data_IF_246120082494
#
_entry.id   IF_246120082494
#
_cell.length_a   1.000
_cell.length_b   1.000
_cell.length_c   1.000
_cell.angle_alpha   90.00
_cell.angle_beta   90.00
_cell.angle_gamma   90.00
#
_symmetry.space_group_name_H-M   'P 1'
#
loop_
_entity.id
_entity.type
_entity.pdbx_description
1 polymer ?
#
# COMPACT_ATOMS: atom_id res chain seq x y z
N UNK A 1 -10.04 -43.57 21.08
CA UNK A 1 -9.46 -42.34 21.10
C UNK A 1 -8.84 -42.26 20.13
N UNK A 2 -9.09 -41.73 18.67
CA UNK A 2 -8.76 -41.04 17.43
C UNK A 2 -8.74 -39.26 17.30
N UNK A 3 -8.27 -38.80 18.45
CA UNK A 3 -8.71 -37.49 18.07
C UNK A 3 -7.98 -37.08 17.07
N UNK A 4 -8.41 -37.21 15.43
CA UNK A 4 -7.71 -36.77 14.44
C UNK A 4 -8.60 -36.18 13.55
N UNK A 5 -9.88 -35.37 13.88
CA UNK A 5 -10.41 -34.34 13.39
C UNK A 5 -10.08 -32.69 13.75
N UNK A 6 -9.63 -32.36 14.56
CA UNK A 6 -9.71 -31.09 15.23
C UNK A 6 -8.05 -30.58 14.36
N UNK A 7 -7.13 -31.18 13.93
CA UNK A 7 -5.96 -30.88 13.40
C UNK A 7 -5.57 -30.00 12.31
N UNK A 8 -6.71 -30.10 11.10
CA UNK A 8 -6.94 -29.42 9.48
C UNK A 8 -7.20 -28.27 9.91
N UNK A 9 -7.75 -27.64 10.76
CA UNK A 9 -8.44 -26.56 11.04
C UNK A 9 -7.22 -24.79 10.91
N UNK A 10 -5.92 -25.63 11.44
CA UNK A 10 -5.35 -24.36 11.50
C UNK A 10 -3.90 -24.21 10.92
N UNK A 11 -3.76 -24.46 8.97
CA UNK A 11 -2.82 -24.47 8.16
C UNK A 11 -3.45 -23.50 7.23
N UNK A 12 -3.27 -22.31 7.30
CA UNK A 12 -3.44 -21.17 6.03
C UNK A 12 -4.53 -20.72 5.42
N UNK A 13 -5.55 -19.30 6.51
CA UNK A 13 -5.63 -18.48 5.88
C UNK A 13 -4.26 -17.09 6.03
N UNK A 14 -3.38 -17.28 4.90
CA UNK A 14 -2.58 -16.28 5.13
C UNK A 14 -3.52 -15.53 3.84
N UNK A 15 -3.97 -14.54 3.82
CA UNK A 15 -5.12 -13.66 4.06
C UNK A 15 -3.96 -13.01 3.12
N UNK A 16 -3.90 -13.01 1.42
CA UNK A 16 -2.86 -12.23 0.73
C UNK A 16 -3.40 -10.75 1.00
N UNK A 17 -3.32 -10.07 1.75
CA UNK A 17 -3.48 -8.57 2.01
C UNK A 17 -2.97 -8.39 0.85
N UNK A 18 -3.90 -7.72 -0.06
CA UNK A 18 -3.64 -7.05 -0.90
C UNK A 18 -3.44 -5.45 -1.01
N UNK A 19 -2.71 -5.26 0.37
CA UNK A 19 -2.39 -3.35 0.25
C UNK A 19 -1.50 -3.30 -0.52
N UNK A 20 -1.98 -2.03 -0.73
CA UNK A 20 -1.02 -1.23 -1.84
C UNK A 20 -0.03 -0.12 -1.05
N UNK A 21 0.83 -1.00 0.05
CA UNK A 21 1.70 -0.28 1.01
C UNK A 21 2.58 -1.61 1.16
N UNK A 22 4.35 -1.18 1.07
CA UNK A 22 5.22 -1.33 1.33
C UNK A 22 5.64 -1.43 2.71
N UNK A 23 5.63 -2.49 3.71
CA UNK A 23 6.35 -1.79 4.87
C UNK A 23 7.79 -1.88 5.35
N UNK A 24 8.86 -1.12 5.66
CA UNK A 24 10.13 -2.20 5.93
C UNK A 24 10.80 -1.68 7.52
N UNK A 25 10.87 -3.14 7.88
CA UNK A 25 10.73 -2.80 9.59
C UNK A 25 12.22 -1.85 9.66
N UNK A 26 12.56 -0.96 10.90
CA UNK A 26 13.78 -0.77 11.23
C UNK A 26 14.59 -1.22 11.68
N UNK A 27 15.83 -2.07 10.99
CA UNK A 27 16.89 -2.61 11.05
C UNK A 27 17.81 -1.72 12.00
N UNK A 28 17.80 -2.01 13.11
CA UNK A 28 18.99 -1.79 14.26
C UNK A 28 20.68 -2.14 14.15
N UNK A 29 21.41 -1.56 13.22
CA UNK A 29 22.80 -2.63 13.52
C UNK A 29 23.89 -2.45 14.54
N UNK A 30 23.87 -1.49 14.74
CA UNK A 30 24.78 -1.08 15.81
C UNK A 30 23.88 -0.85 17.28
N UNK A 31 23.61 -1.30 17.92
CA UNK A 31 23.02 -0.66 19.65
C UNK A 31 23.71 0.94 19.79
N UNK A 32 24.88 1.34 19.72
CA UNK A 32 25.54 2.41 20.67
C UNK A 32 24.99 3.31 19.55
N UNK A 33 24.62 3.35 18.36
CA UNK A 33 24.46 4.10 17.02
C UNK A 33 23.38 3.77 16.57
N UNK A 34 22.18 3.72 17.21
CA UNK A 34 20.52 3.39 16.76
C UNK A 34 20.21 4.86 15.29
N UNK A 35 19.72 3.81 14.41
CA UNK A 35 19.11 4.85 13.25
C UNK A 35 18.36 6.20 13.91
N UNK A 36 18.56 7.22 13.19
CA UNK A 36 17.36 8.53 13.73
C UNK A 36 16.45 8.96 12.70
N UNK A 37 16.21 7.66 11.65
CA UNK A 37 15.25 8.08 11.21
C UNK A 37 14.86 6.45 10.09
N UNK A 38 14.70 6.66 8.93
CA UNK A 38 14.59 6.02 7.36
C UNK A 38 15.01 6.37 6.71
N UNK A 39 15.66 5.34 6.00
CA UNK A 39 16.65 5.72 4.74
C UNK A 39 15.65 4.65 3.48
N UNK A 40 14.77 6.10 2.69
CA UNK A 40 14.39 5.14 1.14
C UNK A 40 15.09 4.78 -0.13
N UNK A 41 14.57 4.42 -0.94
CA UNK A 41 15.08 3.97 -1.87
C UNK A 41 15.99 4.85 -2.69
N UNK A 42 16.04 5.81 -2.36
CA UNK A 42 17.07 6.89 -3.12
C UNK A 42 18.38 7.24 -1.92
N UNK A 43 18.20 6.46 -0.94
CA UNK A 43 19.66 6.80 0.18
C UNK A 43 19.01 8.37 1.03
N UNK A 44 17.97 8.70 0.94
CA UNK A 44 17.90 10.08 1.54
C UNK A 44 17.01 9.23 2.91
N UNK A 45 17.48 10.14 3.88
CA UNK A 45 16.85 10.02 5.45
C UNK A 45 16.00 10.91 5.60
N UNK A 46 14.76 10.68 6.14
CA UNK A 46 14.17 11.01 6.58
C UNK A 46 13.72 10.59 8.46
N UNK A 47 13.24 11.85 9.34
CA UNK A 47 13.51 11.90 10.10
C UNK A 47 12.12 10.73 10.77
N UNK A 48 12.27 10.72 11.83
CA UNK A 48 11.22 10.11 12.82
C UNK A 48 10.06 10.49 12.39
N UNK A 49 9.08 9.95 12.34
CA UNK A 49 7.56 10.91 13.17
C UNK A 49 7.24 11.75 11.55
N UNK A 50 7.96 11.57 10.18
CA UNK A 50 8.07 12.52 9.12
C UNK A 50 6.82 11.77 8.10
N UNK A 51 6.59 12.55 7.40
CA UNK A 51 5.44 12.14 6.22
C UNK A 51 6.13 12.86 5.10
N UNK A 52 6.14 12.14 3.81
CA UNK A 52 6.17 12.67 2.58
C UNK A 52 6.15 12.28 1.31
N UNK A 53 5.46 12.43 0.15
CA UNK A 53 5.04 12.03 -1.15
C UNK A 53 6.07 11.67 -1.76
N UNK A 54 6.25 10.94 -2.39
CA UNK A 54 7.12 10.99 -3.84
C UNK A 54 6.55 9.63 -4.59
N UNK A 55 6.38 9.82 -5.83
CA UNK A 55 5.22 9.41 -6.88
C UNK A 55 4.91 8.33 -6.75
N UNK A 56 3.61 9.67 -5.95
CA UNK A 56 2.12 9.14 -5.81
C UNK A 56 2.59 8.08 -5.23
N UNK A 57 3.60 7.66 -3.98
CA UNK A 57 3.64 6.98 -2.82
C UNK A 57 3.31 7.84 -1.66
N UNK A 58 2.55 7.64 -0.66
CA UNK A 58 2.68 8.47 0.56
C UNK A 58 3.50 7.68 1.65
N UNK A 59 4.33 8.28 1.61
CA UNK A 59 5.62 7.38 2.96
C UNK A 59 5.35 7.99 4.61
N UNK A 60 5.82 7.22 5.40
CA UNK A 60 5.89 7.81 6.85
C UNK A 60 7.02 6.93 7.41
N UNK A 61 7.72 7.59 8.19
CA UNK A 61 8.36 7.20 9.04
C UNK A 61 8.24 6.96 10.33
N UNK A 62 8.55 5.66 10.94
CA UNK A 62 8.15 5.42 12.46
C UNK A 62 9.46 4.77 13.33
N UNK A 63 9.88 4.62 14.54
CA UNK A 63 10.33 4.01 15.12
C UNK A 63 10.17 2.58 15.18
N UNK A 64 9.26 1.75 14.41
CA UNK A 64 8.71 0.49 14.24
C UNK A 64 9.62 0.16 12.42
N UNK A 65 9.94 1.36 11.79
CA UNK A 65 10.12 1.78 10.36
C UNK A 65 9.74 1.69 9.53
N UNK A 66 9.52 1.91 8.11
CA UNK A 66 8.83 3.12 7.35
C UNK A 66 7.52 2.43 6.60
N UNK A 67 6.65 2.83 6.36
CA UNK A 67 5.16 2.35 5.29
C UNK A 67 5.51 3.29 4.01
N UNK A 68 4.80 3.03 2.79
CA UNK A 68 4.64 3.80 1.99
C UNK A 68 3.77 2.91 1.30
N UNK A 69 2.44 4.18 1.20
CA UNK A 69 1.20 3.85 -0.09
C UNK A 69 1.02 4.29 -1.12
N UNK A 70 0.50 3.55 -2.28
CA UNK A 70 0.23 4.43 -3.19
C UNK A 70 -1.26 5.25 -3.07
N UNK A 71 -1.00 6.03 -3.23
CA UNK A 71 -2.36 7.15 -3.85
C UNK A 71 -3.28 6.92 -4.71
N UNK A 72 -2.52 6.40 -5.90
CA UNK A 72 -3.15 5.92 -6.87
C UNK A 72 -3.69 4.18 -7.54
N UNK A 73 -4.28 3.83 -7.38
CA UNK A 73 -4.92 2.31 -7.59
C UNK A 73 -4.04 1.52 -8.39
N UNK A 74 -3.40 0.15 -8.05
CA UNK A 74 -2.28 -0.13 -9.01
C UNK A 74 -3.28 -0.88 -10.24
N UNK A 75 -2.59 -1.18 -11.27
CA UNK A 75 -3.16 -1.97 -12.46
C UNK A 75 -4.25 -3.67 -11.72
N UNK A 76 -5.39 -3.71 -12.07
CA UNK A 76 -5.85 -5.09 -11.75
C UNK A 76 -6.42 -5.08 -10.55
N UNK A 77 -6.00 -4.31 -9.29
CA UNK A 77 -6.81 -4.42 -8.08
C UNK A 77 -8.02 -3.98 -7.76
N UNK A 78 -8.32 -3.24 -8.78
CA UNK A 78 -10.13 -2.53 -8.62
C UNK A 78 -10.57 -3.18 -9.76
N UNK A 79 -12.09 -3.53 -9.26
CA UNK A 79 -13.16 -4.29 -9.75
C UNK A 79 -13.38 -2.99 -10.65
N UNK A 80 -13.09 -2.89 -12.23
CA UNK A 80 -13.61 -1.84 -12.75
C UNK A 80 -15.25 -2.50 -13.93
N UNK A 81 -16.42 -2.10 -14.08
CA UNK A 81 -17.41 -2.54 -14.59
C UNK A 81 -17.15 -2.29 -15.53
N UNK A 82 -17.98 -3.01 -16.75
CA UNK A 82 -17.91 -3.15 -18.35
C UNK A 82 -18.06 -1.79 -18.81
N UNK A 83 -18.74 -0.72 -18.63
CA UNK A 83 -18.96 0.34 -18.92
C UNK A 83 -18.25 1.37 -17.92
N UNK A 84 -17.37 1.02 -17.34
CA UNK A 84 -16.59 1.90 -16.75
C UNK A 84 -15.22 1.97 -16.66
N UNK A 85 -14.40 3.28 -16.74
CA UNK A 85 -12.71 2.95 -16.59
C UNK A 85 -12.66 3.68 -15.86
N UNK A 86 -11.34 3.44 -15.21
CA UNK A 86 -10.72 4.37 -14.17
C UNK A 86 -9.06 4.97 -15.12
N UNK A 87 -9.61 6.67 -14.84
CA UNK A 87 -8.79 7.52 -14.91
C UNK A 87 -7.12 7.85 -14.12
N UNK A 88 -6.13 7.93 -14.30
CA UNK A 88 -5.23 8.08 -13.54
C UNK A 88 -4.02 9.28 -13.69
N UNK A 89 -4.88 10.03 -13.00
CA UNK A 89 -3.65 11.46 -13.34
C UNK A 89 -2.37 11.23 -12.15
N UNK A 90 -1.36 10.69 -13.14
CA UNK A 90 -0.09 10.78 -11.95
C UNK A 90 0.33 11.71 -11.83
N UNK A 91 0.05 13.05 -12.34
CA UNK A 91 0.55 14.18 -11.91
C UNK A 91 0.12 14.94 -10.68
N UNK A 92 -1.42 14.76 -10.65
CA UNK A 92 -2.41 15.03 -9.60
C UNK A 92 -2.45 13.94 -8.40
N UNK A 93 -1.52 12.93 -8.83
CA UNK A 93 -1.43 11.64 -7.65
C UNK A 93 -3.21 11.21 -7.35
N UNK A 94 -3.92 10.87 -8.37
CA UNK A 94 -5.52 10.77 -8.21
C UNK A 94 -5.85 9.63 -9.26
N UNK A 95 -6.95 8.89 -8.57
CA UNK A 95 -7.67 8.36 -9.85
C UNK A 95 -8.96 8.55 -9.66
N UNK A 96 -10.40 8.38 -11.11
CA UNK A 96 -11.51 8.23 -11.08
C UNK A 96 -12.25 7.55 -11.71
N UNK A 97 -12.94 6.92 -11.61
CA UNK A 97 -13.89 5.76 -12.32
C UNK A 97 -14.86 6.71 -13.13
N UNK A 98 -15.05 6.42 -14.35
CA UNK A 98 -16.09 7.23 -14.93
C UNK A 98 -16.56 6.72 -15.81
N UNK A 99 -17.58 7.05 -16.49
CA UNK A 99 -18.51 5.94 -17.42
C UNK A 99 -17.72 5.84 -19.16
N UNK A 100 -17.32 5.07 -19.88
CA UNK A 100 -16.77 5.16 -21.18
C UNK A 100 -17.61 5.37 -22.26
N UNK A 101 -18.39 6.02 -21.89
CA UNK A 101 -19.71 6.17 -22.67
C UNK A 101 -19.88 7.84 -22.78
N UNK A 102 -19.07 8.44 -21.40
CA UNK A 102 -19.47 9.97 -21.02
C UNK A 102 -18.47 9.99 -19.92
N UNK A 103 -17.31 10.69 -20.27
CA UNK A 103 -15.96 10.96 -18.88
C UNK A 103 -16.16 11.67 -17.93
N UNK A 104 -17.45 13.02 -18.66
CA UNK A 104 -17.63 13.64 -17.55
C UNK A 104 -18.49 13.35 -16.13
N UNK A 105 -19.17 12.13 -16.68
CA UNK A 105 -19.73 11.56 -15.31
C UNK A 105 -18.85 10.29 -14.73
N UNK A 106 -19.13 10.42 -13.21
CA UNK A 106 -18.98 9.63 -12.30
C UNK A 106 -19.42 7.83 -12.63
N UNK A 107 -18.26 6.96 -12.15
CA UNK A 107 -19.25 5.50 -12.59
C UNK A 107 -19.18 5.34 -10.77
N UNK A 108 -20.29 5.05 -10.70
CA UNK A 108 -20.62 4.28 -8.82
C UNK A 108 -20.62 3.00 -9.37
N UNK A 109 -19.59 2.17 -8.87
CA UNK A 109 -20.35 0.32 -8.53
C UNK A 109 -21.64 0.49 -7.70
N UNK A 110 -22.50 -0.29 -8.77
CA UNK A 110 -23.77 -0.59 -8.44
C UNK A 110 -23.73 -1.87 -7.18
#
# INVERSE_FOLDING_TARGET
>A
MASLRVFVCLLGLVVLCHSQCTTRELVVKDPNNPPKGCVDDDGQQHEFDSTWEKDCMECSCSTNGMSCCSKVPEPNTVEIPEECELIVDKKACSAKMVLKSDKTKECSPT
#
